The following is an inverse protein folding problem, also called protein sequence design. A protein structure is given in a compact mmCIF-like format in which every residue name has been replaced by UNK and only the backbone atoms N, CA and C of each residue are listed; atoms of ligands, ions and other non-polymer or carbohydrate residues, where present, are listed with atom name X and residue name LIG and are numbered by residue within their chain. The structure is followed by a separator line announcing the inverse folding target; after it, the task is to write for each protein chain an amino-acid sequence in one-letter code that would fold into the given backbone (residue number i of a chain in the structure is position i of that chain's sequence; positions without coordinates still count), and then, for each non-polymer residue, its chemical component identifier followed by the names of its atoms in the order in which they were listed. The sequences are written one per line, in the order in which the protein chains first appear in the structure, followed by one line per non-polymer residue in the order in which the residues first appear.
data_IF_851485253479
#
_entry.id   IF_851485253479
#
_cell.length_a   1.000
_cell.length_b   1.000
_cell.length_c   1.000
_cell.angle_alpha   90.00
_cell.angle_beta   90.00
_cell.angle_gamma   90.00
#
_symmetry.space_group_name_H-M   'P 1'
#
loop_
_entity.id
_entity.type
_entity.pdbx_description
1 polymer ?
#
# COMPACT_ATOMS: atom_id res chain seq x y z
N UNK A 1 20.03 9.16 -30.67
CA UNK A 1 20.20 8.02 -29.20
C UNK A 1 19.41 6.88 -29.35
N UNK A 2 20.18 6.01 -29.00
CA UNK A 2 19.60 4.39 -28.85
C UNK A 2 19.71 3.52 -27.11
N UNK A 3 18.78 3.53 -26.53
CA UNK A 3 19.05 2.68 -25.30
C UNK A 3 19.34 1.22 -25.45
N UNK A 4 19.78 0.49 -24.27
CA UNK A 4 19.95 -0.95 -24.32
C UNK A 4 18.78 -1.40 -24.48
N UNK A 5 19.40 -2.95 -25.56
CA UNK A 5 17.81 -3.54 -25.89
C UNK A 5 16.67 -3.85 -24.98
N UNK A 6 17.45 -4.42 -23.22
CA UNK A 6 16.20 -4.59 -22.51
C UNK A 6 15.90 -3.46 -21.44
N UNK A 7 16.50 -2.15 -22.20
CA UNK A 7 15.39 -0.87 -21.20
C UNK A 7 14.31 -1.07 -21.40
N UNK A 8 14.05 -0.69 -19.88
CA UNK A 8 11.88 -1.06 -19.40
C UNK A 8 12.18 0.81 -19.53
N UNK A 9 10.83 0.52 -20.55
CA UNK A 9 10.00 2.44 -20.48
C UNK A 9 8.73 1.73 -19.95
N UNK A 10 7.91 2.38 -18.68
CA UNK A 10 6.74 2.54 -18.35
C UNK A 10 6.07 3.64 -17.59
N UNK A 11 5.36 2.89 -16.40
CA UNK A 11 5.04 4.47 -15.78
C UNK A 11 4.63 3.45 -14.25
N UNK A 12 4.54 4.26 -13.31
CA UNK A 12 4.35 3.89 -11.94
C UNK A 12 2.89 4.54 -11.60
N UNK A 13 2.16 4.07 -10.69
CA UNK A 13 0.98 4.66 -9.92
C UNK A 13 1.46 3.82 -8.32
N UNK A 14 0.26 4.55 -7.82
CA UNK A 14 -0.17 3.99 -6.10
C UNK A 14 -1.55 4.36 -6.09
N UNK A 15 -2.10 3.38 -4.71
CA UNK A 15 -3.52 2.82 -4.48
C UNK A 15 -4.29 3.82 -4.27
N UNK A 16 -3.92 4.89 -3.35
CA UNK A 16 -4.45 5.53 -3.47
C UNK A 16 -5.19 6.89 -3.93
N UNK A 17 -4.07 7.09 -5.01
CA UNK A 17 -4.20 8.41 -6.35
C UNK A 17 -5.20 7.31 -7.11
N UNK A 18 -4.88 6.70 -7.39
CA UNK A 18 -5.62 5.59 -8.87
C UNK A 18 -6.04 4.96 -8.75
N UNK A 19 -6.74 4.15 -8.08
CA UNK A 19 -7.89 3.08 -7.55
C UNK A 19 -9.61 3.56 -7.36
N UNK A 20 -9.46 4.66 -6.61
CA UNK A 20 -10.75 4.82 -6.36
C UNK A 20 -11.29 6.09 -7.70
N UNK A 21 -12.80 5.99 -7.49
CA UNK A 21 -13.45 6.59 -9.21
C UNK A 21 -14.71 6.17 -9.31
N UNK A 22 -14.81 5.20 -8.55
CA UNK A 22 -16.05 4.47 -9.07
C UNK A 22 -16.31 3.61 -7.56
N UNK A 23 -18.17 2.99 -7.35
CA UNK A 23 -18.28 2.70 -6.32
C UNK A 23 -18.08 1.23 -6.10
N UNK A 24 -17.53 0.87 -5.12
CA UNK A 24 -17.09 -0.49 -4.81
C UNK A 24 -15.75 -0.13 -4.84
N UNK A 25 -14.61 0.87 -4.77
CA UNK A 25 -13.34 0.84 -4.74
C UNK A 25 -13.20 1.80 -3.85
N UNK A 26 -13.96 2.19 -2.67
CA UNK A 26 -13.48 3.41 -1.64
C UNK A 26 -12.45 2.16 -0.28
N UNK A 27 -11.97 3.02 0.23
CA UNK A 27 -10.93 2.50 1.46
C UNK A 27 -10.87 3.20 2.26
N UNK A 28 -11.29 2.86 3.75
CA UNK A 28 -10.78 4.04 4.96
C UNK A 28 -9.09 3.64 4.78
N UNK A 29 -8.86 4.77 5.64
CA UNK A 29 -6.94 5.05 6.11
C UNK A 29 -7.36 6.24 6.47
N UNK A 30 -5.81 6.57 6.81
CA UNK A 30 -5.25 7.81 7.60
C UNK A 30 -5.79 8.73 6.40
N UNK A 31 -4.91 8.57 5.44
CA UNK A 31 -5.05 9.92 4.03
C UNK A 31 -6.62 9.98 3.57
N UNK A 32 -7.77 8.82 4.07
CA UNK A 32 -8.91 8.91 3.16
C UNK A 32 -9.85 9.93 4.59
N UNK A 33 -9.54 9.36 5.81
CA UNK A 33 -10.39 10.13 6.55
C UNK A 33 -9.10 11.77 6.72
N UNK A 34 -7.89 12.16 6.64
CA UNK A 34 -7.37 12.94 6.61
C UNK A 34 -8.31 13.91 5.47
N UNK A 35 -8.08 13.61 4.18
CA UNK A 35 -8.56 14.66 2.97
C UNK A 35 -10.24 14.86 3.11
N UNK A 36 -10.82 13.81 4.07
CA UNK A 36 -12.33 14.11 4.21
C UNK A 36 -12.63 15.19 5.07
N UNK A 37 -11.98 15.67 5.87
CA UNK A 37 -12.05 15.94 7.42
C UNK A 37 -12.00 17.76 6.67
N UNK A 38 -13.20 18.00 7.49
CA UNK A 38 -13.94 19.40 7.49
C UNK A 38 -12.95 20.39 8.35
N UNK A 39 -12.52 20.10 9.10
CA UNK A 39 -11.29 21.04 9.63
C UNK A 39 -10.20 21.51 8.59
N UNK A 40 -9.76 20.59 7.97
CA UNK A 40 -8.48 20.17 6.85
C UNK A 40 -9.02 21.17 5.62
N UNK A 41 -10.32 20.70 5.06
CA UNK A 41 -10.73 21.22 3.99
C UNK A 41 -11.00 22.90 4.15
N UNK A 42 -11.48 23.01 5.55
CA UNK A 42 -12.07 24.62 5.35
C UNK A 42 -10.79 25.68 5.45
N UNK A 43 -9.64 25.38 6.45
CA UNK A 43 -8.64 25.78 6.58
C UNK A 43 -7.93 25.36 5.71
N UNK A 44 -8.10 25.21 4.51
CA UNK A 44 -7.24 25.02 2.93
C UNK A 44 -6.07 23.80 3.15
N UNK A 45 -5.59 22.81 4.44
CA UNK A 45 -4.91 22.08 4.33
C UNK A 45 -4.30 21.29 3.33
N UNK A 46 -5.91 20.64 2.52
CA UNK A 46 -6.11 19.89 1.48
C UNK A 46 -7.18 20.66 0.66
N UNK A 47 -6.85 20.43 -0.65
CA UNK A 47 -7.98 20.74 -2.00
C UNK A 47 -9.18 20.89 -1.34
N UNK A 48 -10.12 19.87 -0.99
CA UNK A 48 -11.37 19.63 -0.75
C UNK A 48 -11.40 18.89 -1.94
N UNK A 49 -10.98 18.29 -3.23
CA UNK A 49 -11.21 17.35 -3.94
C UNK A 49 -11.01 15.60 -3.32
N UNK A 50 -12.10 14.75 -3.39
CA UNK A 50 -11.76 13.40 -2.57
C UNK A 50 -11.18 12.16 -3.98
N UNK A 51 -10.75 11.56 -3.39
CA UNK A 51 -9.91 10.09 -4.00
C UNK A 51 -10.86 8.95 -4.81
N UNK A 52 -12.19 9.22 -3.97
CA UNK A 52 -13.62 8.95 -4.89
C UNK A 52 -14.06 9.42 -6.06
N UNK A 53 -13.68 10.31 -6.22
CA UNK A 53 -13.59 11.59 -7.49
C UNK A 53 -12.68 10.88 -8.33
N UNK A 54 -11.55 9.93 -8.29
CA UNK A 54 -10.72 9.39 -9.32
C UNK A 54 -11.45 8.87 -10.01
N UNK A 55 -9.65 8.10 -11.45
CA UNK A 55 -9.92 7.51 -12.81
C UNK A 55 -10.33 6.08 -12.22
N UNK A 56 -10.58 6.05 -11.15
CA UNK A 56 -11.35 4.71 -10.79
C UNK A 56 -10.24 3.01 -11.74
N UNK A 57 -8.75 3.30 -11.59
CA UNK A 57 -8.31 1.98 -12.09
C UNK A 57 -8.28 0.65 -11.26
N UNK A 58 -9.23 1.16 -10.14
CA UNK A 58 -9.58 -0.49 -9.29
C UNK A 58 -10.38 -1.06 -10.83
N UNK A 59 -11.39 -0.39 -11.47
CA UNK A 59 -12.22 -0.91 -12.03
C UNK A 59 -11.90 -1.00 -13.45
N UNK A 60 -10.87 0.07 -14.42
CA UNK A 60 -11.00 0.01 -15.26
C UNK A 60 -9.02 -0.13 -15.42
N UNK A 61 -8.59 -0.72 -14.90
CA UNK A 61 -7.16 -0.94 -15.32
C UNK A 61 -6.57 -1.88 -16.46
N UNK A 62 -7.73 -2.66 -17.50
CA UNK A 62 -8.06 -3.18 -18.49
C UNK A 62 -7.82 -2.66 -19.56
N UNK A 63 -8.58 -1.66 -19.01
CA UNK A 63 -8.23 -0.60 -20.10
C UNK A 63 -7.23 0.43 -20.06
N UNK A 64 -6.62 0.84 -18.98
CA UNK A 64 -5.44 1.49 -18.75
C UNK A 64 -4.46 0.62 -19.43
N UNK A 65 -4.21 -0.65 -18.75
CA UNK A 65 -3.00 -1.54 -19.70
C UNK A 65 -3.03 -1.73 -21.07
N UNK A 66 -4.00 -1.63 -21.85
CA UNK A 66 -4.39 -1.64 -23.31
C UNK A 66 -3.98 -0.65 -23.53
N UNK A 67 -3.89 0.92 -22.86
CA UNK A 67 -3.33 1.73 -23.44
C UNK A 67 -1.58 2.02 -23.20
N UNK A 68 -1.26 1.56 -22.23
CA UNK A 68 -0.04 1.53 -21.48
C UNK A 68 1.03 0.44 -22.89
N UNK A 69 0.28 -0.13 -23.11
CA UNK A 69 0.58 -1.76 -24.39
C UNK A 69 0.90 -0.91 -26.01
N UNK A 70 -0.26 -0.50 -26.05
CA UNK A 70 -0.35 0.75 -27.05
C UNK A 70 0.83 1.77 -27.49
N UNK A 71 1.06 2.17 -26.08
CA UNK A 71 2.22 3.20 -26.08
C UNK A 71 3.65 2.74 -26.22
N UNK A 72 3.48 1.12 -25.75
CA UNK A 72 4.80 0.47 -26.11
C UNK A 72 5.42 -0.11 -24.83
N UNK A 73 4.73 0.53 -23.84
CA UNK A 73 5.42 0.59 -22.35
C UNK A 73 5.67 -1.06 -22.28
N UNK A 74 6.85 -1.25 -21.29
CA UNK A 74 6.72 -2.94 -21.19
C UNK A 74 7.44 -2.94 -19.55
N UNK A 75 7.15 -1.91 -18.99
CA UNK A 75 6.78 -2.05 -17.31
C UNK A 75 5.77 -1.68 -16.76
N UNK A 76 5.58 -1.40 -15.55
CA UNK A 76 4.75 -1.14 -14.45
C UNK A 76 5.31 -1.54 -13.10
N UNK A 77 5.55 -0.05 -12.63
CA UNK A 77 5.38 -0.14 -11.21
C UNK A 77 4.08 0.12 -10.78
N UNK A 78 3.60 -0.87 -9.98
CA UNK A 78 2.22 -1.01 -8.90
C UNK A 78 2.34 -0.72 -7.22
N UNK A 79 1.28 -0.47 -7.11
CA UNK A 79 0.82 -0.30 -5.07
C UNK A 79 0.27 -1.54 -5.08
N UNK A 80 0.25 -1.36 -3.63
CA UNK A 80 -0.55 -2.56 -3.19
C UNK A 80 -0.90 -1.41 -1.70
N UNK A 81 -2.52 -1.76 -1.62
CA UNK A 81 -2.62 -0.87 -0.33
C UNK A 81 -3.03 -1.89 1.17
N UNK A 82 -1.80 -1.28 2.48
CA UNK A 82 -1.62 -2.17 3.34
C UNK A 82 -3.57 -2.05 3.50
N UNK A 83 -4.04 -0.99 4.01
CA UNK A 83 -5.57 -0.53 4.51
C UNK A 83 -6.50 -1.61 4.50
N UNK A 84 -6.38 -1.97 2.67
CA UNK A 84 -7.17 -3.04 1.96
C UNK A 84 -6.90 -4.25 2.63
N UNK A 85 -5.36 -4.67 2.38
CA UNK A 85 -5.13 -5.92 2.77
C UNK A 85 -5.62 -6.32 3.92
N UNK A 86 -5.73 -5.42 4.84
CA UNK A 86 -5.71 -6.01 6.32
C UNK A 86 -6.77 -4.10 6.67
N UNK A 87 -7.75 -4.78 6.71
CA UNK A 87 -8.97 -3.41 7.62
C UNK A 87 -8.68 -3.71 8.65
N UNK A 88 -8.79 -4.67 9.48
CA UNK A 88 -8.95 -5.29 10.66
C UNK A 88 -7.33 -5.01 11.52
N UNK A 89 -7.07 -4.68 12.88
CA UNK A 89 -5.62 -5.21 13.27
C UNK A 89 -5.33 -6.51 13.89
N UNK A 90 -4.09 -6.52 13.44
CA UNK A 90 -2.94 -7.90 13.19
C UNK A 90 -2.34 -7.69 14.71
N UNK A 91 -2.24 -6.93 15.13
CA UNK A 91 -1.47 -7.39 16.76
C UNK A 91 -1.55 -8.87 17.57
N UNK A 92 -2.45 -9.14 17.35
CA UNK A 92 -2.92 -10.75 18.38
C UNK A 92 -2.61 -11.55 17.46
N UNK A 93 -2.05 -11.63 16.32
CA UNK A 93 -1.24 -13.07 15.59
C UNK A 93 0.26 -12.30 15.70
N UNK A 94 1.19 -13.07 15.97
CA UNK A 94 2.34 -13.13 16.98
C UNK A 94 3.45 -13.70 15.83
N UNK A 95 4.62 -13.08 16.20
CA UNK A 95 5.90 -13.10 15.15
C UNK A 95 7.02 -13.30 15.68
N UNK A 96 7.81 -13.49 15.95
CA UNK A 96 9.33 -13.40 16.58
C UNK A 96 9.63 -12.42 15.92
N UNK A 97 10.42 -11.12 17.02
CA UNK A 97 10.95 -10.11 16.59
C UNK A 97 11.97 -10.26 17.75
N UNK A 98 13.32 -10.18 16.68
CA UNK A 98 14.89 -9.62 17.40
C UNK A 98 14.96 -8.84 17.57
N UNK A 99 15.66 -8.36 18.71
CA UNK A 99 15.99 -6.39 18.63
C UNK A 99 17.62 -6.45 19.29
N UNK A 100 18.29 -5.36 19.09
CA UNK A 100 19.51 -5.47 19.28
C UNK A 100 19.98 -4.13 21.02
N UNK A 101 20.94 -4.24 21.52
CA UNK A 101 20.88 -3.85 22.89
C UNK A 101 20.54 -2.10 22.95
N UNK A 102 20.16 -1.34 22.04
CA UNK A 102 19.64 -0.36 21.60
C UNK A 102 18.44 0.00 21.66
N UNK A 103 17.53 -1.25 21.39
CA UNK A 103 16.43 -2.02 21.09
C UNK A 103 15.58 -1.57 19.58
N UNK A 104 16.30 -1.97 18.49
CA UNK A 104 16.20 -1.95 16.87
C UNK A 104 15.80 -3.14 16.80
N UNK A 105 14.92 -3.27 15.91
CA UNK A 105 14.27 -4.00 15.60
C UNK A 105 15.71 -4.76 14.61
N UNK A 106 16.20 -5.75 14.56
CA UNK A 106 17.52 -6.49 13.49
C UNK A 106 16.55 -7.40 12.93
N UNK A 107 15.70 -8.57 13.46
CA UNK A 107 15.15 -9.49 12.50
C UNK A 107 13.53 -9.68 13.03
N UNK A 108 12.30 -10.07 11.94
CA UNK A 108 11.01 -10.46 12.34
C UNK A 108 11.15 -11.99 11.43
N UNK A 109 10.39 -12.40 12.17
CA UNK A 109 10.07 -14.15 11.67
C UNK A 109 9.12 -14.23 11.29
N UNK A 110 8.29 -14.16 10.32
CA UNK A 110 6.67 -14.82 9.75
C UNK A 110 6.80 -15.97 9.59
N UNK A 111 6.63 -16.96 9.87
CA UNK A 111 6.59 -18.77 9.11
C UNK A 111 4.99 -18.99 8.68
N UNK A 112 5.16 -19.83 8.13
CA UNK A 112 4.18 -19.97 7.11
C UNK A 112 2.92 -19.90 7.94
N UNK A 113 2.78 -20.81 9.02
CA UNK A 113 1.26 -20.73 9.79
C UNK A 113 1.65 -20.04 10.24
N UNK A 114 1.92 -18.43 10.69
CA UNK A 114 1.58 -17.35 10.76
C UNK A 114 0.45 -16.41 9.68
N UNK A 115 1.51 -16.57 8.46
CA UNK A 115 0.90 -16.52 7.25
C UNK A 115 -0.59 -16.85 6.94
N UNK A 116 -1.03 -18.38 7.68
CA UNK A 116 -1.76 -18.70 7.36
C UNK A 116 -3.15 -18.17 8.69
N UNK A 117 -2.59 -17.73 9.66
CA UNK A 117 -3.23 -16.90 10.52
C UNK A 117 -3.89 -15.75 9.70
N UNK A 118 -3.26 -14.86 9.21
CA UNK A 118 -3.11 -13.47 8.69
C UNK A 118 -4.41 -13.56 7.69
N UNK A 119 -4.40 -14.90 6.75
CA UNK A 119 -5.36 -15.01 5.74
C UNK A 119 -6.87 -15.25 6.14
N UNK A 120 -6.35 -15.50 7.87
CA UNK A 120 -8.22 -15.06 8.46
C UNK A 120 -8.46 -13.86 8.86
N UNK A 121 -7.68 -12.87 8.76
CA UNK A 121 -8.35 -11.63 9.06
C UNK A 121 -8.24 -10.96 7.91
N UNK A 122 -7.35 -11.14 6.76
CA UNK A 122 -6.94 -10.40 5.69
C UNK A 122 -8.32 -9.94 4.57
N UNK A 123 -8.42 -8.98 4.02
CA UNK A 123 -9.63 -9.42 3.05
C UNK A 123 -8.99 -9.84 1.88
N UNK A 124 -8.65 -11.40 2.02
CA UNK A 124 -8.32 -12.02 0.62
C UNK A 124 -9.33 -11.68 -0.90
N UNK A 125 -10.48 -11.22 -0.72
CA UNK A 125 -11.47 -10.82 -1.64
C UNK A 125 -10.62 -9.51 -2.45
N UNK A 126 -9.92 -8.81 -1.68
CA UNK A 126 -9.05 -7.60 -1.97
C UNK A 126 -7.66 -8.01 -2.54
N UNK A 127 -6.93 -8.74 -2.12
CA UNK A 127 -5.97 -9.65 -2.69
C UNK A 127 -6.17 -10.24 -4.00
N UNK A 128 -7.36 -10.92 -3.78
CA UNK A 128 -8.04 -11.83 -5.13
C UNK A 128 -8.01 -10.39 -6.40
N UNK A 129 -8.65 -9.36 -5.94
CA UNK A 129 -8.55 -8.46 -6.66
C UNK A 129 -7.05 -8.13 -7.43
N UNK A 130 -5.88 -7.91 -6.53
CA UNK A 130 -5.00 -7.10 -6.92
C UNK A 130 -4.27 -8.04 -7.71
N UNK A 131 -4.28 -9.36 -7.76
CA UNK A 131 -3.78 -10.19 -8.18
C UNK A 131 -4.64 -10.16 -9.67
N UNK A 132 -5.74 -10.45 -10.35
CA UNK A 132 -6.48 -9.71 -11.21
C UNK A 132 -5.77 -8.86 -12.14
N UNK A 133 -5.43 -7.65 -10.98
CA UNK A 133 -4.94 -5.99 -11.99
C UNK A 133 -3.28 -7.17 -12.74
N UNK A 134 -2.91 -7.27 -11.12
CA UNK A 134 -1.40 -7.56 -12.11
C UNK A 134 -0.80 -8.59 -12.87
N UNK A 135 -1.75 -9.41 -12.85
CA UNK A 135 -1.93 -10.46 -13.88
C UNK A 135 -2.03 -10.44 -15.45
N UNK A 136 -3.38 -9.03 -15.17
CA UNK A 136 -4.23 -9.03 -16.52
C UNK A 136 -2.52 -8.09 -17.38
N UNK A 137 -1.36 -7.69 -16.43
CA UNK A 137 -0.45 -6.93 -17.20
C UNK A 137 0.91 -8.04 -17.43
N UNK A 138 0.96 -9.00 -16.34
CA UNK A 138 1.66 -9.81 -16.71
C UNK A 138 1.66 -10.79 -17.97
N UNK A 139 0.40 -11.19 -18.08
CA UNK A 139 0.02 -12.26 -19.23
C UNK A 139 0.13 -12.00 -20.62
N UNK A 140 0.64 -10.30 -20.47
CA UNK A 140 0.97 -9.59 -21.81
C UNK A 140 2.83 -9.60 -21.80
N UNK A 141 3.00 -10.43 -21.00
CA UNK A 141 4.23 -11.14 -21.27
C UNK A 141 5.00 -9.65 -20.72
N UNK A 142 4.93 -8.96 -19.74
CA UNK A 142 5.62 -7.57 -19.22
C UNK A 142 6.03 -7.29 -17.94
N UNK A 143 6.97 -6.52 -17.84
CA UNK A 143 7.41 -6.08 -16.17
C UNK A 143 6.86 -5.96 -15.40
N UNK A 144 6.51 -5.91 -14.04
CA UNK A 144 5.80 -5.85 -12.98
C UNK A 144 6.69 -5.76 -11.65
N UNK A 145 6.68 -4.21 -10.99
CA UNK A 145 7.72 -3.61 -9.87
C UNK A 145 6.60 -3.58 -8.76
N UNK A 146 6.34 -4.44 -7.87
CA UNK A 146 5.80 -4.32 -6.49
C UNK A 146 5.94 -3.29 -5.73
N UNK A 147 5.40 -2.33 -5.13
CA UNK A 147 5.59 -1.68 -4.23
C UNK A 147 4.94 -1.65 -2.92
N UNK A 148 4.98 -2.23 -1.64
CA UNK A 148 4.27 -2.33 -0.76
C UNK A 148 3.94 -0.98 -0.27
N UNK A 149 4.53 -0.07 0.14
CA UNK A 149 3.86 1.59 1.08
C UNK A 149 4.13 2.21 -0.14
N UNK A 150 2.76 3.12 0.11
CA UNK A 150 2.33 4.23 -0.65
C UNK A 150 2.26 5.58 0.04
N UNK A 151 2.42 5.49 1.31
CA UNK A 151 1.87 6.35 2.31
C UNK A 151 0.49 6.26 3.42
N UNK A 152 -0.37 5.48 2.65
CA UNK A 152 -2.17 4.86 3.26
C UNK A 152 -1.54 4.00 4.67
N UNK A 153 -1.93 4.40 5.79
CA UNK A 153 -2.32 3.36 6.83
C UNK A 153 -3.27 2.99 6.91
N UNK A 154 -3.41 1.49 7.41
CA UNK A 154 -4.75 1.45 8.27
C UNK A 154 -5.17 2.41 9.13
N UNK A 155 -6.60 2.85 9.28
CA UNK A 155 -7.08 3.27 10.50
C UNK A 155 -6.50 3.09 11.47
N UNK A 156 -6.66 1.82 11.99
CA UNK A 156 -6.08 0.91 13.31
C UNK A 156 -4.70 1.11 13.67
N UNK A 157 -3.65 0.81 12.71
CA UNK A 157 -2.14 1.54 13.10
C UNK A 157 -2.07 3.08 12.86
N UNK A 158 -2.95 4.34 12.40
CA UNK A 158 -2.89 5.88 11.99
C UNK A 158 -4.15 6.46 12.20
N UNK A 159 -4.36 7.18 13.26
CA UNK A 159 -5.48 7.99 13.71
C UNK A 159 -5.06 9.37 13.28
N UNK A 160 -5.06 10.21 12.21
CA UNK A 160 -4.18 11.25 12.40
C UNK A 160 -4.91 12.71 13.01
N UNK A 161 -6.49 12.21 12.60
CA UNK A 161 -7.24 13.42 13.59
C UNK A 161 -7.22 13.31 15.23
N UNK A 162 -7.00 11.83 15.65
CA UNK A 162 -6.93 11.86 16.97
C UNK A 162 -5.39 12.15 17.27
N UNK A 163 -4.09 12.02 16.73
CA UNK A 163 -2.83 12.21 16.46
C UNK A 163 -2.84 13.84 16.77
N UNK A 164 -3.29 14.12 16.01
CA UNK A 164 -3.59 16.00 15.69
C UNK A 164 -3.99 16.57 16.94
N UNK A 165 -5.28 15.73 17.59
CA UNK A 165 -6.04 16.52 18.49
C UNK A 165 -5.56 16.67 20.38
N UNK A 166 -5.15 15.10 20.30
CA UNK A 166 -5.19 14.46 21.36
C UNK A 166 -2.92 14.38 21.50
N UNK A 167 -2.33 14.52 20.57
CA UNK A 167 -0.78 13.91 20.71
C UNK A 167 -0.75 12.32 20.43
N UNK A 168 0.72 12.12 19.92
CA UNK A 168 0.84 10.69 19.56
C UNK A 168 0.99 9.58 20.24
N UNK A 169 0.92 10.19 21.74
CA UNK A 169 1.15 9.22 22.78
C UNK A 169 -0.19 8.28 23.47
N UNK A 170 -1.90 9.46 22.70
CA UNK A 170 -2.85 9.14 23.04
C UNK A 170 -3.60 8.40 21.36
N UNK A 171 -3.22 8.34 20.74
CA UNK A 171 -3.94 7.31 19.67
C UNK A 171 -2.88 6.78 19.08
N UNK A 172 -3.73 6.01 18.08
CA UNK A 172 -2.48 5.34 17.13
C UNK A 172 -1.51 6.08 16.19
N UNK A 173 -0.63 6.09 16.31
CA UNK A 173 0.60 7.44 15.61
C UNK A 173 1.19 6.77 14.40
N UNK A 174 0.62 5.96 14.10
CA UNK A 174 1.51 5.65 12.54
C UNK A 174 2.93 4.91 12.91
N UNK A 175 4.06 5.65 12.15
CA UNK A 175 5.30 5.68 12.16
C UNK A 175 5.60 5.81 13.04
N UNK A 176 5.42 6.73 14.37
CA UNK A 176 5.60 6.91 15.92
C UNK A 176 5.53 6.15 16.78
N UNK A 177 4.63 4.71 16.24
CA UNK A 177 4.84 3.88 17.12
C UNK A 177 5.57 2.63 16.34
N UNK A 178 6.86 2.00 17.52
CA UNK A 178 7.47 0.72 17.14
C UNK A 178 6.65 -0.25 16.33
N UNK A 179 5.70 -0.95 16.78
CA UNK A 179 4.91 -1.65 16.72
C UNK A 179 3.94 -1.50 14.52
N UNK A 180 4.32 -0.46 14.75
CA UNK A 180 3.77 -0.48 13.09
C UNK A 180 5.11 -0.97 12.15
N UNK A 181 6.01 -0.90 12.92
CA UNK A 181 7.25 -1.69 12.06
C UNK A 181 6.87 -3.31 12.13
N UNK A 182 6.79 -3.67 13.18
CA UNK A 182 6.47 -5.31 13.48
C UNK A 182 5.08 -5.78 12.76
N UNK A 183 4.13 -4.62 12.22
CA UNK A 183 2.78 -4.76 11.67
C UNK A 183 3.42 -4.99 9.82
N UNK A 184 4.24 -3.86 9.96
CA UNK A 184 4.74 -3.75 7.93
C UNK A 184 5.12 -5.09 7.17
N UNK A 185 6.11 -5.45 9.05
CA UNK A 185 6.34 -6.64 8.37
C UNK A 185 5.49 -7.93 7.69
N UNK A 186 5.18 -8.03 8.77
CA UNK A 186 3.54 -9.37 8.87
C UNK A 186 2.97 -8.96 7.19
N UNK A 187 2.63 -7.42 7.25
CA UNK A 187 2.38 -7.53 5.84
C UNK A 187 3.02 -7.84 4.63
N UNK A 188 4.26 -7.13 4.56
CA UNK A 188 5.65 -7.49 3.43
C UNK A 188 5.58 -8.68 3.20
N UNK A 189 5.63 -9.65 4.37
CA UNK A 189 5.34 -11.11 4.53
C UNK A 189 4.71 -11.78 3.73
N UNK A 190 3.14 -11.20 3.74
CA UNK A 190 2.03 -11.91 3.79
C UNK A 190 1.83 -11.74 2.61
N UNK A 191 2.45 -10.29 1.84
CA UNK A 191 2.28 -10.12 0.13
C UNK A 191 3.34 -10.91 -0.63
N UNK A 192 4.25 -10.82 -0.04
CA UNK A 192 5.68 -11.79 -0.92
C UNK A 192 4.99 -13.50 -1.01
N UNK A 193 4.40 -13.75 0.00
CA UNK A 193 4.32 -15.17 -0.18
C UNK A 193 2.81 -15.58 -1.20
N UNK A 194 2.23 -14.52 -0.96
CA UNK A 194 0.97 -14.53 -1.84
C UNK A 194 1.18 -13.80 -3.19
N UNK A 195 2.34 -13.15 -3.62
CA UNK A 195 2.21 -12.78 -5.14
C UNK A 195 3.67 -12.42 -5.47
N UNK A 196 4.52 -13.36 -4.59
CA UNK A 196 5.73 -13.38 -5.69
C UNK A 196 5.59 -13.76 -7.41
N UNK A 197 4.21 -14.99 -7.17
CA UNK A 197 4.59 -15.39 -8.89
C UNK A 197 4.50 -14.56 -9.94
N UNK A 198 3.74 -13.04 -9.55
CA UNK A 198 3.33 -11.69 -10.26
C UNK A 198 4.08 -10.75 -10.37
N UNK A 199 5.53 -10.80 -9.51
CA UNK A 199 6.27 -9.93 -9.56
C UNK A 199 7.87 -9.87 -10.01
N UNK A 200 8.47 -9.01 -10.35
CA UNK A 200 9.25 -9.41 -10.80
C UNK A 200 10.53 -8.66 -9.78
N UNK A 201 10.25 -7.46 -9.33
CA UNK A 201 11.16 -6.77 -8.20
C UNK A 201 9.95 -5.82 -7.52
N UNK A 202 10.77 -5.85 -6.54
CA UNK A 202 10.31 -4.97 -5.21
C UNK A 202 10.61 -3.86 -4.43
N UNK A 203 9.75 -2.90 -4.24
CA UNK A 203 10.01 -1.65 -3.14
C UNK A 203 9.37 -2.17 -1.98
N UNK A 204 9.73 -1.69 -0.87
CA UNK A 204 9.51 -2.09 0.59
C UNK A 204 8.64 -0.47 0.44
N UNK A 205 8.79 0.69 0.05
CA UNK A 205 8.67 1.78 0.26
C UNK A 205 8.16 2.98 -0.74
N UNK A 206 7.14 3.82 -0.74
CA UNK A 206 7.55 5.54 -1.89
C UNK A 206 8.14 6.29 -0.40
N UNK A 207 9.31 6.92 -1.59
CA UNK A 207 9.50 8.28 -0.78
C UNK A 207 9.57 8.71 0.60
N UNK A 208 9.78 7.77 1.36
CA UNK A 208 10.15 7.35 2.88
C UNK A 208 10.54 8.94 3.77
N UNK A 209 11.20 9.84 2.93
CA UNK A 209 11.94 10.75 3.57
C UNK A 209 10.51 12.26 3.58
N UNK A 210 9.92 11.83 2.97
CA UNK A 210 8.77 13.35 2.49
C UNK A 210 7.50 12.53 3.75
N UNK A 211 7.51 12.03 4.06
CA UNK A 211 6.62 11.72 5.45
C UNK A 211 7.31 11.92 7.13
N UNK A 212 8.65 11.44 7.14
CA UNK A 212 9.52 11.85 8.17
C UNK A 212 10.54 13.16 8.31
N UNK A 213 10.56 13.72 7.29
CA UNK A 213 10.45 15.32 7.37
C UNK A 213 9.67 16.03 8.10
N UNK A 214 10.27 17.23 9.05
CA UNK A 214 8.54 18.41 9.76
C UNK A 214 8.74 19.54 9.27
#
# INVERSE_FOLDING_TARGET
MKFPKNFMFGYSWSGFQFEMGLPGSEVESDWWVWVHDKENIASGLVSGDLPENGPAYWHLYKQDHDIAEKLGMDCIRGGIEWARIFPKPTFDVKVDVEKDEEGNIISVDVPESTIKELEKIANMEALEHYRKIYSDWKERGKTFILNLYHWPLPLWIHDPIAVRKLGPDRAPAGWLDEKTVVEFVKFAAFVAYHLDDLVDMWSTMNEPIKFINP
#
